data_IF_638255475530
#
_entry.id   IF_638255475530
#
_cell.length_a   1.000
_cell.length_b   1.000
_cell.length_c   1.000
_cell.angle_alpha   90.00
_cell.angle_beta   90.00
_cell.angle_gamma   90.00
#
_symmetry.space_group_name_H-M   'P 1'
#
loop_
_entity.id
_entity.type
_entity.pdbx_description
1 polymer ?
#
# COMPACT_ATOMS: atom_id res chain seq x y z
N UNK A 1 22.84 8.28 9.37
CA UNK A 1 21.55 7.88 9.40
C UNK A 1 21.35 6.15 9.61
N UNK A 2 19.65 6.32 10.40
CA UNK A 2 19.55 5.19 11.29
C UNK A 2 18.56 4.76 10.47
N UNK A 3 18.90 3.59 9.75
CA UNK A 3 18.29 2.55 9.12
C UNK A 3 17.31 2.00 10.15
N UNK A 4 17.47 1.51 11.50
CA UNK A 4 16.41 0.42 12.37
C UNK A 4 15.71 1.59 12.77
N UNK A 5 15.50 2.81 12.76
CA UNK A 5 15.05 3.91 12.60
C UNK A 5 14.22 4.22 11.61
N UNK A 6 14.24 4.38 10.77
CA UNK A 6 13.69 4.61 9.72
C UNK A 6 12.63 3.35 9.32
N UNK A 7 13.03 1.93 9.27
CA UNK A 7 12.33 0.73 9.63
C UNK A 7 11.27 0.83 10.20
N UNK A 8 11.26 1.33 11.49
CA UNK A 8 10.71 1.34 12.61
C UNK A 8 9.92 2.07 12.46
N UNK A 9 9.71 3.68 11.26
CA UNK A 9 8.93 4.25 11.30
C UNK A 9 7.74 4.08 10.41
N UNK A 10 8.58 3.31 9.40
CA UNK A 10 8.00 2.75 8.21
C UNK A 10 6.47 2.20 8.31
N UNK A 11 7.07 1.12 9.25
CA UNK A 11 6.18 0.08 9.86
C UNK A 11 5.31 0.30 10.75
N UNK A 12 5.68 1.05 11.89
CA UNK A 12 4.40 1.40 12.65
C UNK A 12 4.11 2.78 13.25
N UNK A 13 5.47 3.45 13.38
CA UNK A 13 4.95 4.98 13.74
C UNK A 13 4.87 6.00 12.82
N UNK A 14 4.93 5.84 11.78
CA UNK A 14 4.76 6.30 9.89
C UNK A 14 4.09 5.56 8.98
N UNK A 15 3.21 4.57 9.54
CA UNK A 15 2.76 3.78 8.85
C UNK A 15 2.02 4.18 7.43
N UNK A 16 2.00 4.12 6.20
CA UNK A 16 1.39 4.89 5.21
C UNK A 16 -0.13 5.07 5.03
N UNK A 17 -0.47 4.02 5.86
CA UNK A 17 -1.98 3.51 5.69
C UNK A 17 -2.71 4.12 7.04
N UNK A 18 -2.32 3.27 7.82
CA UNK A 18 -2.50 3.57 9.01
C UNK A 18 -2.73 5.28 9.95
N UNK A 19 -1.49 5.36 9.54
CA UNK A 19 -1.01 6.46 10.32
C UNK A 19 -1.23 8.31 9.19
N UNK A 20 -0.61 8.04 7.92
CA UNK A 20 -0.99 9.09 7.21
C UNK A 20 -1.72 8.91 6.21
N UNK A 21 -2.93 8.05 6.48
CA UNK A 21 -4.24 7.79 5.65
C UNK A 21 -3.98 8.08 4.47
N UNK A 22 -2.80 7.47 3.49
CA UNK A 22 -2.16 7.71 2.33
C UNK A 22 -2.32 5.90 1.82
N UNK A 23 -3.04 6.30 0.49
CA UNK A 23 -3.01 4.93 -0.24
C UNK A 23 -4.98 3.73 -0.23
N UNK A 24 -5.63 4.64 1.16
CA UNK A 24 -6.97 4.16 1.18
C UNK A 24 -7.78 3.43 -0.66
N UNK A 25 -7.49 4.53 -1.62
CA UNK A 25 -8.39 3.84 -2.47
C UNK A 25 -7.82 2.42 -3.28
N UNK A 26 -6.36 2.12 -3.63
CA UNK A 26 -6.05 1.17 -3.44
C UNK A 26 -6.27 -0.10 -2.76
N UNK A 27 -6.03 0.20 -1.42
CA UNK A 27 -6.37 -0.87 -0.51
C UNK A 27 -7.93 -1.11 -0.25
N UNK A 28 -8.77 -0.31 -0.82
CA UNK A 28 -10.11 -0.65 -0.63
C UNK A 28 -10.95 -1.37 -1.93
N UNK A 29 -10.21 -1.16 -3.13
CA UNK A 29 -10.78 -1.76 -4.27
C UNK A 29 -9.97 -3.04 -4.41
N UNK A 30 -8.70 -3.70 -3.93
CA UNK A 30 -8.28 -5.02 -4.36
C UNK A 30 -8.11 -5.97 -2.68
N UNK A 31 -8.69 -5.29 -2.38
CA UNK A 31 -8.78 -6.19 -0.89
C UNK A 31 -9.95 -7.11 -1.06
N UNK A 32 -10.24 -7.64 -1.78
CA UNK A 32 -11.45 -8.81 -2.15
C UNK A 32 -10.74 -10.37 -2.30
N UNK A 33 -9.48 -10.36 -2.42
CA UNK A 33 -8.68 -11.50 -2.97
C UNK A 33 -7.07 -11.46 -1.89
N UNK A 34 -6.91 -12.39 -1.48
CA UNK A 34 -5.53 -12.53 -0.54
C UNK A 34 -4.58 -12.67 -2.32
N UNK A 35 -3.90 -13.41 -3.06
CA UNK A 35 -3.23 -13.18 -4.03
C UNK A 35 -3.38 -11.86 -4.53
N UNK A 36 -4.67 -11.27 -4.98
CA UNK A 36 -4.12 -9.87 -5.68
C UNK A 36 -3.76 -8.90 -4.76
N UNK A 37 -3.95 -9.08 -3.10
CA UNK A 37 -3.23 -8.47 -2.41
C UNK A 37 -1.87 -8.20 -2.77
N UNK A 38 -1.38 -9.18 -2.28
CA UNK A 38 0.11 -9.51 -2.36
C UNK A 38 0.28 -9.15 -4.04
N UNK A 39 -0.05 -9.70 -5.05
CA UNK A 39 0.48 -9.04 -6.53
C UNK A 39 0.60 -7.13 -6.10
N UNK A 40 -0.16 -6.82 -5.65
CA UNK A 40 -0.65 -5.26 -5.72
C UNK A 40 0.19 -4.53 -4.92
N UNK A 41 0.82 -5.12 -3.73
CA UNK A 41 1.77 -5.08 -2.22
C UNK A 41 3.29 -5.06 -2.91
N UNK A 42 3.68 -5.89 -3.86
CA UNK A 42 5.03 -5.89 -4.27
C UNK A 42 4.84 -5.33 -5.80
N UNK A 43 4.03 -4.78 -6.78
CA UNK A 43 4.18 -3.73 -7.79
C UNK A 43 4.25 -2.53 -6.77
N UNK A 44 3.12 -2.21 -6.42
CA UNK A 44 3.68 -1.21 -5.73
C UNK A 44 4.75 -0.48 -4.89
N UNK A 45 5.36 -1.73 -4.12
CA UNK A 45 6.60 -1.26 -3.63
C UNK A 45 7.90 -1.15 -4.32
N UNK A 46 7.92 -1.99 -5.94
CA UNK A 46 8.75 -1.49 -6.69
C UNK A 46 8.80 -0.47 -7.61
N UNK A 47 7.38 -0.33 -7.56
CA UNK A 47 6.98 1.23 -8.30
C UNK A 47 7.37 2.61 -7.65
N UNK A 48 7.07 2.38 -5.98
CA UNK A 48 7.34 3.34 -4.93
C UNK A 48 9.42 3.85 -4.97
N UNK A 49 10.05 2.22 -5.03
CA UNK A 49 10.71 2.42 -5.14
C UNK A 49 11.44 3.17 -5.74
N UNK A 50 11.42 2.74 -7.16
CA UNK A 50 11.73 2.83 -8.42
C UNK A 50 11.52 4.34 -8.28
N UNK A 51 10.56 5.09 -8.47
CA UNK A 51 10.22 6.45 -8.53
C UNK A 51 10.68 7.23 -7.72
N UNK A 52 10.97 6.88 -6.58
CA UNK A 52 11.39 7.59 -5.68
C UNK A 52 12.84 7.92 -5.87
N UNK A 53 13.99 7.02 -6.39
CA UNK A 53 14.80 7.21 -7.14
C UNK A 53 15.08 8.09 -8.24
N UNK A 54 14.79 8.39 -9.17
CA UNK A 54 14.48 8.66 -10.73
C UNK A 54 13.77 10.28 -9.63
N UNK A 55 13.36 10.29 -8.90
CA UNK A 55 12.63 11.86 -9.04
C UNK A 55 13.77 12.16 -7.42
N UNK A 56 14.24 11.94 -6.88
CA UNK A 56 15.62 12.53 -6.28
C UNK A 56 16.31 12.72 -6.71
N UNK A 57 16.71 12.05 -8.19
CA UNK A 57 17.78 12.34 -9.30
C UNK A 57 17.73 13.56 -9.99
N UNK A 58 16.62 13.42 -10.31
CA UNK A 58 15.78 14.91 -11.37
C UNK A 58 15.11 16.14 -10.74
N UNK A 59 15.51 15.87 -9.08
CA UNK A 59 15.12 17.10 -8.14
C UNK A 59 15.54 18.43 -9.16
N UNK A 60 16.59 18.08 -9.08
CA UNK A 60 17.53 19.63 -9.58
C UNK A 60 16.94 20.18 -10.90
N UNK A 61 16.65 19.31 -11.84
CA UNK A 61 15.98 19.64 -13.35
C UNK A 61 14.45 19.95 -13.32
N UNK A 62 13.70 19.81 -12.20
CA UNK A 62 12.30 20.01 -12.33
C UNK A 62 12.04 21.00 -10.95
N UNK A 63 11.47 22.16 -11.91
CA UNK A 63 10.60 23.70 -11.71
C UNK A 63 9.76 23.45 -10.48
N UNK A 64 9.84 24.30 -9.60
CA UNK A 64 8.59 23.79 -8.63
C UNK A 64 7.13 24.47 -8.90
N UNK A 65 6.83 24.96 -9.61
CA UNK A 65 5.51 25.28 -10.53
C UNK A 65 4.88 24.12 -11.26
N UNK A 66 5.56 22.84 -11.48
CA UNK A 66 4.93 21.85 -12.48
C UNK A 66 5.38 20.62 -11.68
N UNK A 67 5.95 20.40 -10.78
CA UNK A 67 6.69 19.42 -9.74
C UNK A 67 5.66 18.23 -10.03
N UNK A 68 4.47 18.30 -9.20
CA UNK A 68 3.37 17.42 -9.36
C UNK A 68 2.97 16.30 -11.01
N UNK A 69 2.64 17.39 -11.66
CA UNK A 69 2.30 16.78 -13.21
C UNK A 69 3.85 16.01 -13.45
N UNK A 70 4.97 16.80 -13.07
CA UNK A 70 6.23 15.77 -14.02
C UNK A 70 6.46 14.28 -13.13
N UNK A 71 6.23 14.61 -11.68
CA UNK A 71 5.99 13.32 -10.84
C UNK A 71 5.43 12.35 -11.17
N UNK A 72 3.74 12.26 -11.96
CA UNK A 72 2.80 12.04 -12.23
C UNK A 72 3.28 11.31 -13.77
N UNK A 73 4.09 12.32 -14.30
CA UNK A 73 4.70 11.30 -15.87
C UNK A 73 5.57 10.31 -15.55
N UNK A 74 6.10 10.54 -14.71
CA UNK A 74 7.68 9.50 -14.45
C UNK A 74 6.83 8.10 -13.86
N UNK A 75 5.73 8.64 -12.87
CA UNK A 75 5.19 7.29 -12.50
C UNK A 75 4.29 6.74 -13.65
N UNK A 76 3.93 6.96 -14.35
CA UNK A 76 3.32 6.62 -15.39
C UNK A 76 4.21 5.76 -16.47
N UNK A 77 4.92 6.32 -16.86
CA UNK A 77 6.30 5.55 -17.52
C UNK A 77 6.13 4.47 -16.82
N UNK A 78 6.52 4.30 -15.40
CA UNK A 78 7.20 3.04 -14.65
C UNK A 78 5.99 2.17 -14.11
N UNK A 79 4.87 2.61 -14.02
CA UNK A 79 3.13 1.48 -14.25
C UNK A 79 3.02 0.67 -15.88
N UNK A 80 3.39 1.45 -16.56
CA UNK A 80 3.39 0.72 -17.98
C UNK A 80 3.91 -0.09 -18.27
N UNK A 81 5.59 0.35 -17.83
CA UNK A 81 6.35 -0.74 -17.69
C UNK A 81 6.19 -1.71 -16.77
N UNK A 82 5.90 -1.63 -15.48
CA UNK A 82 5.30 -2.91 -14.78
C UNK A 82 3.87 -3.90 -15.05
N UNK A 83 3.03 -2.80 -15.96
CA UNK A 83 1.75 -3.23 -16.64
C UNK A 83 2.42 -4.33 -17.65
N UNK A 84 2.91 -3.91 -18.53
CA UNK A 84 3.47 -5.16 -19.98
C UNK A 84 4.73 -6.08 -19.34
N UNK A 85 5.07 -5.61 -18.28
CA UNK A 85 5.76 -7.03 -17.37
C UNK A 85 4.87 -7.92 -16.77
N UNK A 86 3.60 -7.80 -16.40
CA UNK A 86 3.32 -8.45 -15.66
C UNK A 86 1.83 -9.09 -16.49
N UNK A 87 1.50 -8.76 -17.68
CA UNK A 87 0.91 -9.26 -18.54
C UNK A 87 2.09 -10.53 -19.47
N UNK A 88 3.23 -10.06 -19.56
CA UNK A 88 4.36 -10.98 -20.48
C UNK A 88 4.29 -11.98 -19.84
N UNK A 89 4.44 -11.98 -18.27
CA UNK A 89 5.03 -13.22 -17.32
C UNK A 89 4.07 -13.64 -16.69
N UNK A 90 2.72 -12.95 -16.20
CA UNK A 90 1.50 -13.80 -15.89
C UNK A 90 0.10 -13.08 -15.92
N UNK A 91 -0.27 -13.90 -17.40
CA UNK A 91 -1.62 -12.96 -17.67
C UNK A 91 -2.57 -13.58 -16.87
N UNK A 92 -2.74 -14.53 -16.38
CA UNK A 92 -3.80 -14.46 -15.08
C UNK A 92 -3.81 -13.25 -14.10
N UNK A 93 -2.62 -13.25 -13.38
CA UNK A 93 -2.73 -11.99 -12.43
C UNK A 93 -2.74 -10.64 -13.45
N UNK A 94 -2.51 -10.24 -14.57
CA UNK A 94 -2.42 -9.28 -15.62
C UNK A 94 -4.33 -9.38 -15.56
N UNK A 95 -4.82 -10.29 -15.63
CA UNK A 95 -6.38 -10.12 -15.61
C UNK A 95 -7.16 -9.52 -14.49
N UNK A 96 -6.61 -9.98 -13.60
CA UNK A 96 -7.37 -9.52 -12.23
C UNK A 96 -7.01 -8.32 -11.59
N UNK A 97 -5.49 -7.98 -12.38
CA UNK A 97 -4.99 -6.41 -11.98
C UNK A 97 -5.01 -5.42 -12.49
N UNK A 98 -5.46 -6.07 -13.91
CA UNK A 98 -5.57 -4.89 -15.42
C UNK A 98 -6.14 -3.63 -15.11
N UNK A 99 -7.46 -3.49 -14.25
CA UNK A 99 -8.67 -2.27 -13.95
C UNK A 99 -7.64 -1.16 -12.48
N UNK A 100 -7.00 -2.01 -11.83
CA UNK A 100 -6.29 -1.71 -11.06
C UNK A 100 -4.94 -0.90 -10.80
N UNK A 101 -4.18 -1.48 -12.35
CA UNK A 101 -2.51 -0.96 -12.00
C UNK A 101 -2.75 0.31 -12.54
N UNK A 102 -3.83 1.13 -12.91
CA UNK A 102 -4.38 2.77 -13.61
C UNK A 102 -4.19 3.17 -12.72
N UNK A 103 -4.83 3.08 -11.42
CA UNK A 103 -5.11 3.12 -10.36
C UNK A 103 -3.78 3.56 -9.44
N UNK A 104 -2.51 2.70 -9.57
CA UNK A 104 -1.16 2.95 -9.27
C UNK A 104 -0.91 4.35 -9.69
N UNK A 105 -0.97 4.84 -10.53
CA UNK A 105 -0.64 5.78 -11.04
C UNK A 105 -0.70 7.20 -10.36
N UNK A 106 -1.89 7.82 -10.35
CA UNK A 106 -2.95 8.25 -8.81
C UNK A 106 -2.67 7.62 -7.47
N UNK A 107 -2.06 6.64 -7.38
CA UNK A 107 -1.63 6.65 -5.72
C UNK A 107 -1.07 7.12 -4.90
N UNK A 108 -1.99 8.46 -3.70
CA UNK A 108 -1.56 9.03 -2.63
C UNK A 108 -0.34 8.76 -2.25
N UNK A 109 -0.01 7.28 -1.96
CA UNK A 109 1.21 7.09 -1.41
C UNK A 109 2.71 7.24 -1.93
N UNK A 110 2.33 6.91 -3.54
CA UNK A 110 3.59 7.33 -4.51
C UNK A 110 3.56 8.99 -4.55
N UNK A 111 2.81 9.63 -4.24
CA UNK A 111 2.97 10.51 -4.89
C UNK A 111 3.31 11.96 -3.44
N UNK A 112 2.27 11.56 -2.78
CA UNK A 112 3.00 11.71 -1.62
C UNK A 112 4.58 11.12 -0.26
N UNK A 113 4.86 10.44 -0.93
CA UNK A 113 5.95 9.72 -0.74
C UNK A 113 7.30 10.98 -1.40
N UNK A 114 6.86 10.56 -3.01
CA UNK A 114 7.79 11.69 -3.77
C UNK A 114 7.67 13.02 -3.32
N UNK A 115 6.64 13.30 -3.12
CA UNK A 115 6.57 15.07 -2.69
C UNK A 115 7.30 15.39 -1.10
N UNK A 116 6.61 14.39 -0.05
CA UNK A 116 7.56 14.72 1.06
C UNK A 116 8.91 14.14 1.16
N UNK A 117 9.41 13.24 1.11
CA UNK A 117 10.22 12.93 1.34
C UNK A 117 11.77 12.69 -0.18
N UNK A 118 11.36 12.26 -1.40
CA UNK A 118 11.74 12.07 -2.46
C UNK A 118 13.06 12.96 -2.93
N UNK A 119 12.20 14.03 -2.73
CA UNK A 119 12.40 15.39 -3.57
C UNK A 119 13.12 16.36 -2.66
N UNK A 120 13.23 15.96 -1.50
CA UNK A 120 14.05 17.04 -0.32
C UNK A 120 15.02 15.90 -0.07
N UNK A 121 15.19 14.77 -0.46
CA UNK A 121 16.17 13.90 0.17
C UNK A 121 17.14 13.48 -1.06
N UNK A 122 18.45 12.78 -0.83
CA UNK A 122 19.64 11.78 -1.64
C UNK A 122 18.57 10.77 -1.93
N UNK A 123 18.91 9.77 -3.35
CA UNK A 123 18.54 9.06 -3.78
C UNK A 123 18.81 7.71 -3.15
N UNK A 124 20.25 7.97 -2.19
CA UNK A 124 20.49 6.16 -1.10
C UNK A 124 19.27 6.25 -0.26
N UNK A 125 18.77 7.77 0.60
CA UNK A 125 18.07 7.58 1.29
C UNK A 125 16.60 7.73 0.68
N UNK A 126 16.55 7.62 -0.04
CA UNK A 126 14.90 7.88 -0.60
C UNK A 126 14.53 6.18 -1.54
N UNK A 127 15.48 5.49 -1.96
CA UNK A 127 15.83 3.99 -2.22
C UNK A 127 15.10 3.36 -0.58
N UNK A 128 15.81 3.33 0.23
CA UNK A 128 15.41 3.00 1.69
C UNK A 128 14.47 2.79 1.96
N UNK A 129 13.81 4.41 1.88
CA UNK A 129 12.40 4.88 1.96
C UNK A 129 11.45 4.01 1.60
N UNK A 130 11.55 4.17 0.39
CA UNK A 130 10.80 3.70 -0.73
C UNK A 130 10.19 1.91 -0.40
N UNK A 131 11.26 1.11 0.31
CA UNK A 131 11.51 -0.14 0.36
C UNK A 131 10.58 -0.43 1.63
N UNK A 132 10.78 0.53 2.67
CA UNK A 132 9.99 0.50 4.19
C UNK A 132 8.98 0.88 3.72
N UNK A 133 8.60 1.82 3.39
CA UNK A 133 7.70 2.19 2.99
C UNK A 133 6.17 1.38 2.31
N UNK A 134 6.87 0.39 1.32
CA UNK A 134 6.33 -0.46 0.67
C UNK A 134 6.21 -1.69 1.22
N UNK A 135 6.88 -2.44 2.35
CA UNK A 135 6.92 -3.03 2.96
C UNK A 135 5.37 -2.75 3.94
N UNK A 136 5.46 -1.25 4.54
CA UNK A 136 4.65 -1.17 5.66
C UNK A 136 3.26 -1.20 5.05
N UNK A 137 3.38 -0.81 3.41
CA UNK A 137 1.70 -0.87 2.60
C UNK A 137 0.86 -2.31 2.75
N UNK A 138 2.56 -2.66 2.52
CA UNK A 138 2.02 -4.39 2.40
C UNK A 138 1.40 -4.93 2.69
N UNK A 139 2.04 -4.72 4.06
CA UNK A 139 1.52 -5.58 5.50
C UNK A 139 0.03 -5.20 6.17
N UNK A 140 -0.46 -3.74 5.83
CA UNK A 140 -1.61 -3.43 6.47
C UNK A 140 -2.53 -3.77 4.89
N UNK A 141 -2.08 -4.10 3.62
CA UNK A 141 -3.18 -4.31 2.72
C UNK A 141 -3.31 -6.07 2.86
N UNK A 142 -2.46 -6.57 3.29
CA UNK A 142 -2.60 -8.42 3.58
C UNK A 142 -3.52 -8.13 4.98
N UNK A 143 -3.07 -7.70 5.62
CA UNK A 143 -4.06 -7.47 6.80
C UNK A 143 -5.73 -7.50 6.49
N UNK A 144 -6.10 -6.08 5.82
CA UNK A 144 -6.92 -6.09 5.28
C UNK A 144 -7.86 -6.98 4.88
N UNK A 145 -6.96 -7.99 3.41
CA UNK A 145 -7.31 -9.15 2.89
C UNK A 145 -7.67 -10.42 3.66
N UNK A 146 -7.20 -10.52 4.53
CA UNK A 146 -7.38 -11.50 5.61
C UNK A 146 -8.46 -11.46 6.18
N UNK A 147 -8.99 -10.21 6.83
CA UNK A 147 -9.70 -9.96 7.56
C UNK A 147 -11.21 -9.86 6.86
N UNK A 148 -11.33 -9.16 5.58
CA UNK A 148 -12.31 -8.98 4.55
C UNK A 148 -12.88 -10.07 3.60
N UNK A 149 -11.53 -11.35 3.62
CA UNK A 149 -11.57 -12.42 2.83
C UNK A 149 -12.61 -13.66 3.80
N UNK A 150 -12.17 -13.53 5.33
CA UNK A 150 -12.57 -14.41 6.22
C UNK A 150 -13.94 -14.18 7.02
N UNK A 151 -14.31 -12.74 7.18
CA UNK A 151 -15.37 -12.28 7.57
C UNK A 151 -16.10 -12.15 6.17
N UNK A 152 -16.24 -12.03 4.77
CA UNK A 152 -16.76 -11.94 3.75
C UNK A 152 -17.06 -12.94 3.31
N UNK A 153 -16.32 -13.77 3.23
CA UNK A 153 -15.76 -15.44 2.49
C UNK A 153 -16.00 -16.74 2.90
N UNK A 154 -15.77 -16.22 4.59
CA UNK A 154 -15.68 -17.92 5.20
C UNK A 154 -14.85 -18.37 5.09
N UNK A 155 -14.12 -18.31 4.60
CA UNK A 155 -12.49 -18.88 4.02
C UNK A 155 -11.36 -17.90 3.55
N UNK A 156 -10.18 -18.85 3.98
CA UNK A 156 -8.94 -17.80 3.83
C UNK A 156 -8.00 -18.35 2.17
N UNK A 157 -8.02 -17.67 1.44
CA UNK A 157 -7.29 -17.87 0.58
C UNK A 157 -8.74 -19.00 -0.46
N UNK A 158 -8.51 -18.85 -2.19
CA UNK A 158 -9.08 -19.27 -2.88
C UNK A 158 -8.94 -20.48 -3.35
N UNK A 159 -8.06 -21.02 -2.22
CA UNK A 159 -7.91 -22.74 -2.18
C UNK A 159 -8.73 -23.24 -1.78
N UNK A 160 -9.14 -24.49 -2.35
CA UNK A 160 -10.62 -25.45 -2.17
C UNK A 160 -10.08 -26.49 -0.54
N UNK A 161 -10.13 -25.68 0.49
CA UNK A 161 -10.20 -26.94 1.45
C UNK A 161 -10.12 -26.22 3.21
N UNK A 162 -10.38 -24.67 3.25
CA UNK A 162 -10.42 -24.56 4.53
C UNK A 162 -11.83 -23.25 4.21
N UNK A 163 -13.27 -23.97 4.40
CA UNK A 163 -14.35 -23.36 4.46
C UNK A 163 -14.54 -23.17 5.93
N UNK A 164 -14.66 -22.56 6.98
CA UNK A 164 -14.83 -22.55 8.53
C UNK A 164 -15.83 -22.46 8.76
N UNK A 165 -16.81 -21.74 7.90
CA UNK A 165 -17.71 -21.38 7.85
C UNK A 165 -19.05 -21.73 6.66
N UNK A 166 -20.15 -21.84 6.92
CA UNK A 166 -21.29 -22.29 5.83
C UNK A 166 -21.55 -20.81 5.29
N UNK A 167 -21.57 -20.46 3.55
CA UNK A 167 -21.62 -19.53 3.37
C UNK A 167 -22.88 -18.79 3.30
N UNK A 168 -23.76 -19.32 4.25
CA UNK A 168 -25.04 -18.58 4.90
C UNK A 168 -24.56 -17.41 5.98
N UNK A 169 -23.66 -17.25 6.54
CA UNK A 169 -23.38 -16.76 7.31
C UNK A 169 -22.43 -15.66 6.76
N UNK A 170 -21.71 -15.73 5.46
CA UNK A 170 -20.73 -14.76 5.07
C UNK A 170 -21.43 -12.97 4.70
N UNK A 171 -21.17 -11.96 5.66
CA UNK A 171 -21.54 -10.26 5.49
C UNK A 171 -21.31 -10.28 4.43
N UNK A 172 -22.06 -10.47 3.17
CA UNK A 172 -22.14 -9.95 1.42
C UNK A 172 -21.48 -8.84 1.20
N UNK A 173 -21.60 -7.60 2.69
CA UNK A 173 -22.03 -6.17 2.56
C UNK A 173 -20.28 -5.79 3.12
N UNK A 174 -19.17 -6.76 3.60
CA UNK A 174 -18.04 -6.82 3.62
C UNK A 174 -16.97 -6.95 2.83
N UNK A 175 -17.63 -7.48 1.31
CA UNK A 175 -16.67 -7.55 0.31
C UNK A 175 -17.34 -6.41 -1.17
N UNK A 176 -17.91 -5.59 -0.31
CA UNK A 176 -18.55 -4.56 -0.92
C UNK A 176 -17.39 -3.01 -0.52
N UNK A 177 -17.25 -1.95 -0.87
CA UNK A 177 -16.60 -0.47 -1.08
C UNK A 177 -16.59 -0.26 0.36
N UNK A 178 -18.40 -0.39 1.20
CA UNK A 178 -18.80 -0.14 2.07
C UNK A 178 -18.33 -0.68 3.43
N UNK A 179 -18.01 -1.98 2.84
CA UNK A 179 -17.23 -2.89 4.29
C UNK A 179 -15.45 -3.21 4.55
N UNK A 180 -15.07 -2.21 3.14
CA UNK A 180 -13.55 -1.71 3.20
C UNK A 180 -13.56 -0.70 4.13
N UNK A 181 -14.19 0.23 4.48
CA UNK A 181 -14.43 1.62 4.78
C UNK A 181 -14.45 0.92 6.26
N UNK A 182 -15.49 0.36 6.62
CA UNK A 182 -15.81 -0.15 7.97
C UNK A 182 -14.54 -1.09 8.84
N UNK A 183 -14.00 -1.71 7.87
CA UNK A 183 -12.73 -2.91 8.41
C UNK A 183 -11.63 -1.66 8.46
N UNK A 184 -10.89 -0.90 7.94
CA UNK A 184 -10.43 0.18 7.95
C UNK A 184 -10.68 1.17 9.23
N UNK A 185 -11.46 1.52 8.95
CA UNK A 185 -11.91 2.26 10.22
C UNK A 185 -11.34 1.94 11.54
N UNK A 186 -11.94 0.60 11.59
CA UNK A 186 -12.09 -0.39 12.98
C UNK A 186 -10.68 -0.72 13.15
N UNK A 187 -9.52 -1.06 11.92
CA UNK A 187 -7.82 -1.49 11.81
C UNK A 187 -7.47 0.05 12.11
N UNK A 188 -7.62 1.36 11.79
CA UNK A 188 -7.16 2.48 11.94
C UNK A 188 -7.51 2.86 14.12
N UNK A 189 -8.51 2.60 14.40
CA UNK A 189 -9.46 2.88 15.65
C UNK A 189 -8.27 1.86 16.41
N UNK A 190 -7.92 0.74 16.33
CA UNK A 190 -7.10 -0.25 17.33
C UNK A 190 -5.60 0.11 17.04
N UNK A 191 -5.02 0.14 15.87
CA UNK A 191 -3.85 0.93 15.81
C UNK A 191 -3.52 1.96 16.36
N UNK A 192 -4.62 3.31 16.61
CA UNK A 192 -4.46 4.37 17.53
C UNK A 192 -5.00 4.13 18.68
N UNK A 193 -5.66 3.02 19.32
CA UNK A 193 -5.71 2.98 20.81
C UNK A 193 -4.61 2.01 21.19
N UNK A 194 -3.86 1.01 20.38
CA UNK A 194 -2.57 0.40 20.97
C UNK A 194 -1.21 1.73 21.03
N UNK A 195 -1.31 2.61 20.25
CA UNK A 195 -0.16 3.25 19.94
C UNK A 195 -0.34 4.48 20.98
N UNK A 196 -1.53 4.69 21.68
CA UNK A 196 -1.75 5.41 22.49
C UNK A 196 -1.38 5.16 24.13
N UNK A 197 -1.88 3.75 24.33
CA UNK A 197 -1.46 3.22 25.29
C UNK A 197 -0.05 3.00 25.54
N UNK A 198 1.19 2.57 24.53
CA UNK A 198 2.37 2.36 24.57
C UNK A 198 2.99 3.70 25.08
N UNK A 199 2.60 4.81 24.26
CA UNK A 199 3.03 6.08 24.72
C UNK A 199 2.29 6.43 26.48
N UNK A 200 1.63 6.02 26.74
CA UNK A 200 1.23 5.89 28.13
C UNK A 200 2.11 5.18 29.41
N UNK A 201 2.03 3.92 28.41
CA UNK A 201 3.32 3.21 29.16
C UNK A 201 4.78 3.56 29.35
N UNK A 202 5.20 4.70 28.34
CA UNK A 202 6.13 5.04 28.26
C UNK A 202 6.87 6.46 29.03
N UNK A 203 5.59 6.98 29.80
CA UNK A 203 5.20 8.13 30.54
C UNK A 203 5.44 7.61 31.95
N UNK A 204 4.60 6.57 32.26
CA UNK A 204 4.84 6.03 33.37
C UNK A 204 6.11 5.02 34.17
N UNK A 205 7.22 5.34 33.08
CA UNK A 205 8.32 4.52 33.71
C UNK A 205 9.73 5.63 33.50
#
# INVERSE_FOLDING_TARGET
MNLGKQFKDGMLTQNPVLVQVLGMCSTMAITTSFFNGIGMGVAVTIILTLSNIIISAMRKIIPDKIRIAMFIVVIAGFVTCVDLSIQAFLPDLANSLGVFIPLIVVNCIILGRAEAFSYKNGMVASFFDGIFQGIGYTWVLLAMCIIREFLGGGGLGSAPGIVIFPEEFGIKLLTLPVGGFLTLGALIAAMQWALAKSEKKKEVK
#
